data_IF_041065691961
#
_entry.id   IF_041065691961
#
_cell.length_a   1.000
_cell.length_b   1.000
_cell.length_c   1.000
_cell.angle_alpha   90.00
_cell.angle_beta   90.00
_cell.angle_gamma   90.00
#
_symmetry.space_group_name_H-M   'P 1'
#
loop_
_entity.id
_entity.type
_entity.pdbx_description
1 polymer ?
#
# COMPACT_ATOMS: atom_id res chain seq x y z
N UNK A 1 -10.73 -16.38 3.01
CA UNK A 1 -11.47 -16.18 1.90
C UNK A 1 -10.80 -15.36 0.84
N UNK A 2 -11.17 -16.12 -0.48
CA UNK A 2 -10.14 -15.73 -1.55
C UNK A 2 -11.35 -14.57 -2.14
N UNK A 3 -11.76 -13.48 -1.59
CA UNK A 3 -12.41 -12.49 -2.53
C UNK A 3 -11.64 -11.84 -3.99
N UNK A 4 -12.79 -12.84 -4.85
CA UNK A 4 -12.18 -12.37 -6.14
C UNK A 4 -11.44 -13.27 -7.40
N UNK A 5 -12.45 -13.62 -8.35
CA UNK A 5 -12.05 -14.75 -9.06
C UNK A 5 -10.80 -14.01 -10.43
N UNK A 6 -9.60 -14.24 -10.24
CA UNK A 6 -8.63 -13.42 -11.35
C UNK A 6 -9.02 -13.59 -12.64
N UNK A 7 -9.37 -12.11 -13.20
CA UNK A 7 -9.73 -11.64 -14.55
C UNK A 7 -8.88 -12.61 -15.53
N UNK A 8 -9.75 -13.02 -16.65
CA UNK A 8 -8.62 -14.08 -17.69
C UNK A 8 -7.70 -13.25 -18.25
N UNK A 9 -7.33 -12.31 -18.49
CA UNK A 9 -6.39 -11.42 -18.50
C UNK A 9 -4.78 -11.33 -17.63
N UNK A 10 -4.71 -11.67 -16.02
CA UNK A 10 -4.10 -12.13 -15.41
C UNK A 10 -2.62 -13.15 -16.05
N UNK A 11 -3.41 -13.86 -16.55
CA UNK A 11 -2.34 -15.44 -17.46
C UNK A 11 -1.38 -13.92 -18.45
N UNK A 12 -1.32 -13.34 -19.02
CA UNK A 12 -0.55 -12.45 -20.71
C UNK A 12 0.16 -11.94 -20.20
N UNK A 13 0.24 -11.21 -18.98
CA UNK A 13 1.51 -9.88 -18.50
C UNK A 13 2.95 -10.36 -18.22
N UNK A 14 3.11 -11.89 -17.91
CA UNK A 14 4.32 -12.21 -17.70
C UNK A 14 5.02 -11.84 -18.42
N UNK A 15 5.36 -12.00 -19.90
CA UNK A 15 5.94 -12.75 -20.78
C UNK A 15 7.04 -11.22 -20.93
N UNK A 16 6.77 -10.01 -20.61
CA UNK A 16 7.32 -9.21 -21.19
C UNK A 16 8.40 -7.94 -20.32
N UNK A 17 8.15 -8.21 -19.22
CA UNK A 17 9.23 -7.73 -17.91
C UNK A 17 10.46 -7.71 -17.70
N UNK A 18 11.19 -8.73 -18.78
CA UNK A 18 12.32 -8.66 -18.63
C UNK A 18 13.78 -8.03 -19.45
N UNK A 19 13.49 -6.88 -19.25
CA UNK A 19 14.77 -6.22 -19.45
C UNK A 19 14.71 -4.67 -18.68
N UNK A 20 15.63 -4.66 -17.32
CA UNK A 20 16.24 -3.53 -16.95
C UNK A 20 17.60 -3.79 -15.60
N UNK A 21 18.39 -4.36 -16.34
CA UNK A 21 19.47 -4.33 -14.84
C UNK A 21 20.68 -3.63 -15.57
N UNK A 22 21.18 -2.40 -14.89
CA UNK A 22 22.06 -1.76 -14.98
C UNK A 22 23.16 -1.37 -13.33
N UNK A 23 24.24 -2.04 -13.49
CA UNK A 23 24.97 -2.61 -12.36
C UNK A 23 26.11 -0.32 -12.05
N UNK A 24 25.88 -0.41 -11.27
CA UNK A 24 27.11 0.81 -10.88
C UNK A 24 27.57 0.01 -9.08
N UNK A 25 28.30 -0.56 -9.24
CA UNK A 25 29.13 -0.66 -7.70
C UNK A 25 30.03 0.90 -7.29
N UNK A 26 30.14 0.95 -6.22
CA UNK A 26 30.75 2.57 -5.54
C UNK A 26 30.88 2.48 -4.45
N UNK A 27 32.30 1.74 -3.68
CA UNK A 27 32.84 1.90 -2.57
C UNK A 27 33.29 3.13 -1.93
N UNK A 28 33.16 3.36 -0.47
CA UNK A 28 33.63 4.18 0.30
C UNK A 28 33.29 4.36 1.65
N UNK A 29 34.13 3.88 2.19
CA UNK A 29 34.95 3.83 3.97
C UNK A 29 34.99 5.36 4.05
N UNK A 30 34.15 5.41 5.18
CA UNK A 30 34.25 6.70 6.18
C UNK A 30 33.83 6.49 7.68
N UNK A 31 35.07 6.27 8.51
CA UNK A 31 34.96 6.13 9.48
C UNK A 31 35.10 7.80 10.31
N UNK A 32 34.13 7.40 11.53
CA UNK A 32 35.06 9.04 12.54
C UNK A 32 34.13 8.59 14.36
N UNK A 33 34.64 8.71 14.93
CA UNK A 33 34.73 8.65 16.60
C UNK A 33 34.14 9.41 17.08
N UNK A 34 33.76 9.53 18.13
CA UNK A 34 33.73 10.01 19.55
C UNK A 34 32.41 11.37 19.71
N UNK A 35 32.19 11.28 20.75
CA UNK A 35 31.96 12.17 21.97
C UNK A 35 30.77 12.18 22.97
N UNK A 36 31.43 11.87 24.16
CA UNK A 36 30.29 11.29 25.24
C UNK A 36 29.68 13.03 26.00
N UNK A 37 28.56 12.42 27.00
CA UNK A 37 27.30 13.22 27.21
C UNK A 37 27.62 14.45 28.58
N UNK A 38 26.94 15.39 29.09
CA UNK A 38 27.12 15.66 29.90
C UNK A 38 26.23 15.67 30.88
N UNK A 39 25.97 15.38 32.13
CA UNK A 39 25.51 15.05 33.38
C UNK A 39 24.55 16.37 33.83
N UNK A 40 23.60 15.68 34.31
CA UNK A 40 23.41 16.17 35.77
C UNK A 40 21.97 17.08 35.56
N UNK A 41 20.17 16.99 36.61
CA UNK A 41 20.00 18.31 36.82
C UNK A 41 19.08 17.73 38.54
N UNK A 42 19.79 18.23 39.70
CA UNK A 42 19.44 17.68 40.63
C UNK A 42 17.74 17.97 40.99
N UNK A 43 17.89 17.06 42.06
CA UNK A 43 16.75 16.36 42.73
C UNK A 43 16.47 18.41 43.94
N UNK A 44 15.42 18.86 44.10
CA UNK A 44 14.90 19.66 45.01
C UNK A 44 13.68 20.60 44.64
N UNK A 45 12.86 20.52 45.50
CA UNK A 45 11.67 20.90 46.40
C UNK A 45 10.04 20.59 45.89
N UNK A 46 10.13 19.63 46.72
CA UNK A 46 8.85 19.36 47.12
C UNK A 46 7.98 20.04 48.19
N UNK A 47 7.27 21.51 47.91
CA UNK A 47 5.83 21.63 49.17
C UNK A 47 4.81 20.92 48.98
N UNK A 48 4.14 20.42 49.83
CA UNK A 48 3.00 19.92 49.88
C UNK A 48 2.17 21.22 50.02
N UNK A 49 0.83 20.72 49.24
CA UNK A 49 -0.66 21.46 48.67
C UNK A 49 -1.35 20.73 49.58
N UNK A 50 -2.25 21.18 50.43
CA UNK A 50 -3.05 21.10 51.22
C UNK A 50 -4.85 20.27 50.54
N UNK A 51 -5.19 19.47 51.25
CA UNK A 51 -6.53 18.56 50.49
C UNK A 51 -7.33 19.31 50.68
N UNK A 52 -7.93 19.77 49.58
CA UNK A 52 -9.20 20.11 49.32
C UNK A 52 -10.22 19.03 48.60
N UNK A 53 -11.30 18.53 49.50
CA UNK A 53 -12.01 17.24 49.08
C UNK A 53 -13.25 17.85 48.02
N UNK A 54 -12.61 17.84 46.64
CA UNK A 54 -13.80 17.94 45.63
C UNK A 54 -15.06 16.90 45.78
N UNK A 55 -16.01 17.55 46.24
CA UNK A 55 -17.05 16.08 46.13
C UNK A 55 -17.56 16.24 44.55
N UNK A 56 -17.53 15.38 43.71
CA UNK A 56 -17.69 15.02 42.03
C UNK A 56 -19.24 15.08 41.98
N UNK A 57 -20.36 15.86 41.49
CA UNK A 57 -21.71 15.46 40.83
C UNK A 57 -21.49 14.20 40.29
N UNK A 58 -22.72 13.71 40.85
CA UNK A 58 -22.38 11.84 39.83
C UNK A 58 -23.38 12.35 38.79
N UNK A 59 -21.99 12.47 37.83
CA UNK A 59 -22.45 12.59 36.12
C UNK A 59 -23.03 11.46 35.85
N UNK A 60 -24.37 11.40 35.41
CA UNK A 60 -25.32 10.53 34.64
C UNK A 60 -24.28 9.83 33.44
N UNK A 61 -23.74 8.67 33.44
CA UNK A 61 -23.55 7.93 32.30
C UNK A 61 -24.13 7.75 31.01
N UNK A 62 -24.60 8.90 30.43
CA UNK A 62 -24.83 8.21 29.15
C UNK A 62 -24.17 7.47 28.55
N UNK A 63 -24.58 6.46 28.75
CA UNK A 63 -23.90 5.23 27.37
C UNK A 63 -24.09 5.63 26.04
N UNK A 64 -23.31 6.69 25.68
CA UNK A 64 -23.04 6.76 23.91
C UNK A 64 -22.89 5.16 23.10
N UNK A 65 -23.89 4.71 22.93
CA UNK A 65 -24.03 3.79 21.88
C UNK A 65 -23.16 4.08 20.50
N UNK A 66 -21.88 3.61 20.35
CA UNK A 66 -21.25 3.27 18.92
C UNK A 66 -22.28 3.19 18.18
N UNK A 67 -22.13 4.11 17.17
CA UNK A 67 -22.81 4.04 16.32
C UNK A 67 -22.76 2.63 15.11
N UNK A 68 -23.80 1.95 15.26
CA UNK A 68 -23.94 1.04 13.96
C UNK A 68 -23.30 1.14 13.07
N UNK A 69 -22.18 0.07 12.32
CA UNK A 69 -21.51 0.25 11.05
C UNK A 69 -22.26 0.72 9.97
N UNK A 70 -22.10 1.41 9.16
CA UNK A 70 -22.70 1.53 7.83
C UNK A 70 -22.80 0.80 7.12
N UNK A 71 -23.93 0.20 6.57
CA UNK A 71 -23.84 -0.70 5.68
C UNK A 71 -23.01 -0.54 4.02
N UNK A 72 -22.30 -1.26 4.00
CA UNK A 72 -21.65 -1.03 2.94
C UNK A 72 -21.97 -1.01 1.50
N UNK A 73 -21.72 0.52 0.86
CA UNK A 73 -22.39 0.44 -0.67
C UNK A 73 -22.32 -0.35 -1.51
N UNK A 74 -23.61 -0.88 -2.42
CA UNK A 74 -23.51 -1.72 -3.21
C UNK A 74 -22.96 -1.92 -4.33
N UNK A 75 -22.11 -0.37 -4.80
CA UNK A 75 -20.92 0.30 -5.70
C UNK A 75 -20.08 0.69 -5.09
N UNK A 76 -18.56 0.22 -4.90
CA UNK A 76 -17.10 0.82 -4.19
C UNK A 76 -16.50 0.66 -5.57
N UNK A 77 -15.06 1.10 -5.51
CA UNK A 77 -13.95 1.17 -6.28
C UNK A 77 -12.83 1.29 -5.03
N UNK A 78 -12.08 0.33 -5.19
CA UNK A 78 -10.30 0.82 -4.81
C UNK A 78 -9.69 1.17 -5.43
N UNK A 79 -9.32 2.30 -5.48
CA UNK A 79 -8.09 3.04 -6.28
C UNK A 79 -7.09 2.48 -6.07
N UNK A 80 -6.03 1.60 -6.63
CA UNK A 80 -5.09 1.05 -5.72
C UNK A 80 -3.52 1.63 -6.78
N UNK A 81 -2.33 1.94 -5.70
CA UNK A 81 -1.31 2.21 -6.95
C UNK A 81 -0.49 1.34 -6.54
N UNK A 82 0.43 0.63 -7.25
CA UNK A 82 1.87 -0.24 -6.71
C UNK A 82 3.11 0.38 -7.24
N UNK A 83 3.77 0.14 -6.71
CA UNK A 83 5.73 0.29 -7.28
C UNK A 83 6.19 1.56 -6.87
N UNK A 84 5.51 2.68 -5.90
CA UNK A 84 5.14 3.82 -5.60
C UNK A 84 6.55 3.21 -4.30
N UNK A 85 6.69 4.56 -3.84
CA UNK A 85 6.28 6.19 -3.96
C UNK A 85 7.80 6.62 -5.47
N UNK A 86 7.21 7.39 -5.92
CA UNK A 86 8.52 8.00 -7.17
C UNK A 86 7.60 9.15 -7.34
N UNK A 87 8.54 9.66 -8.08
CA UNK A 87 8.12 11.22 -9.12
C UNK A 87 6.73 11.88 -9.63
N UNK A 88 6.29 10.47 -10.17
CA UNK A 88 4.56 10.05 -10.16
C UNK A 88 3.69 10.32 -9.08
N UNK A 89 4.48 10.05 -7.89
CA UNK A 89 3.46 10.22 -6.52
C UNK A 89 2.84 11.22 -5.91
N UNK A 90 3.45 12.39 -6.51
CA UNK A 90 2.99 14.09 -5.94
C UNK A 90 2.01 14.31 -6.77
N UNK A 91 1.94 13.80 -8.57
CA UNK A 91 1.04 13.95 -9.29
C UNK A 91 -0.50 13.58 -8.64
N UNK A 92 -0.37 12.15 -8.55
CA UNK A 92 -1.58 10.96 -8.47
C UNK A 92 -1.84 11.48 -7.24
N UNK A 93 -1.17 12.05 -5.65
CA UNK A 93 -1.60 12.52 -4.08
C UNK A 93 -2.74 13.79 -4.83
N UNK A 94 -2.08 14.52 -5.80
CA UNK A 94 -2.53 15.87 -6.22
C UNK A 94 -4.16 15.94 -6.94
N UNK A 95 -4.26 14.67 -7.17
CA UNK A 95 -5.00 14.34 -8.03
C UNK A 95 -6.16 13.62 -7.54
N UNK A 96 -6.04 12.64 -6.53
CA UNK A 96 -6.65 12.29 -5.77
C UNK A 96 -7.51 13.75 -4.36
N UNK A 97 -6.48 14.29 -3.91
CA UNK A 97 -6.44 15.33 -2.81
C UNK A 97 -7.91 16.21 -3.70
N UNK A 98 -7.93 16.81 -4.92
CA UNK A 98 -8.60 17.90 -5.56
C UNK A 98 -10.10 17.20 -6.05
N UNK A 99 -9.95 15.90 -6.15
CA UNK A 99 -11.16 14.87 -6.02
C UNK A 99 -11.85 14.57 -4.68
N UNK A 100 -11.17 14.90 -4.18
CA UNK A 100 -11.80 14.48 -2.42
C UNK A 100 -11.90 13.08 -2.28
N UNK A 101 -10.85 12.10 -2.64
CA UNK A 101 -11.26 10.64 -3.21
C UNK A 101 -10.18 9.93 -2.34
N UNK A 102 -10.03 8.96 -1.51
CA UNK A 102 -8.49 8.17 -0.96
C UNK A 102 -8.79 6.67 -2.16
N UNK A 103 -7.38 6.20 -1.83
CA UNK A 103 -6.78 5.51 -2.65
C UNK A 103 -5.72 4.50 -1.59
N UNK A 104 -5.29 3.12 -2.07
CA UNK A 104 -4.48 2.82 -1.51
C UNK A 104 -3.13 2.21 -2.00
N UNK A 105 -1.76 2.67 -1.51
CA UNK A 105 -0.93 2.41 -1.89
C UNK A 105 -0.12 1.26 -1.67
N UNK A 106 -0.08 0.78 -2.34
CA UNK A 106 1.31 -0.47 -2.24
C UNK A 106 2.53 -0.42 -2.57
N UNK A 107 3.50 -0.03 -1.67
CA UNK A 107 4.71 0.59 -1.52
C UNK A 107 5.61 -0.35 -1.88
N UNK A 108 6.81 0.14 -2.25
CA UNK A 108 7.99 -0.51 -2.24
C UNK A 108 9.13 0.62 -1.59
N UNK A 109 10.22 -0.18 -1.10
CA UNK A 109 11.28 0.72 -0.46
C UNK A 109 12.71 0.59 -0.84
N UNK A 110 12.96 0.20 -2.42
CA UNK A 110 13.88 -0.40 -3.70
C UNK A 110 15.56 0.64 -2.77
N UNK A 111 15.63 1.35 -2.36
CA UNK A 111 16.92 2.08 -2.46
C UNK A 111 16.79 2.97 -3.24
N UNK A 112 16.59 2.88 -4.76
CA UNK A 112 16.51 3.74 -5.46
C UNK A 112 15.53 5.00 -5.46
N UNK A 113 14.25 4.59 -4.83
CA UNK A 113 13.15 5.45 -4.33
C UNK A 113 13.47 6.12 -3.20
N UNK A 114 14.73 6.27 -2.43
CA UNK A 114 14.67 6.85 -0.71
C UNK A 114 14.03 8.16 -0.59
N UNK A 115 14.59 9.31 -1.49
CA UNK A 115 14.56 10.34 -1.90
C UNK A 115 12.68 10.73 -1.64
N UNK A 116 11.77 9.95 -1.90
CA UNK A 116 10.70 9.98 -2.37
C UNK A 116 10.09 9.49 -0.70
N UNK A 117 10.15 8.42 -0.27
CA UNK A 117 9.50 7.68 1.06
C UNK A 117 9.16 8.80 1.48
N UNK A 118 9.45 10.03 1.76
CA UNK A 118 8.61 10.50 2.66
C UNK A 118 6.75 10.99 2.04
N UNK A 119 6.79 11.25 1.24
CA UNK A 119 5.63 11.39 0.50
C UNK A 119 4.39 9.80 1.21
N UNK A 120 5.22 9.18 1.30
CA UNK A 120 4.29 8.03 2.57
C UNK A 120 3.47 8.77 3.40
N UNK A 121 4.52 9.37 4.41
CA UNK A 121 4.46 10.42 5.32
C UNK A 121 2.74 11.21 4.71
N UNK A 122 3.24 11.72 3.81
CA UNK A 122 2.02 12.70 3.25
C UNK A 122 0.79 11.95 2.66
N UNK A 123 0.82 11.35 2.14
CA UNK A 123 -0.26 9.77 1.70
C UNK A 123 -0.99 9.60 2.91
N UNK A 124 -0.30 9.44 4.01
CA UNK A 124 -0.81 8.74 5.10
C UNK A 124 -1.91 9.83 5.90
N UNK A 125 -1.20 10.58 6.19
CA UNK A 125 -2.02 12.19 6.64
C UNK A 125 -2.88 12.67 5.52
N UNK A 126 -3.18 12.81 4.59
CA UNK A 126 -4.35 12.73 3.67
C UNK A 126 -5.40 11.87 3.93
N UNK A 127 -5.18 10.85 4.62
CA UNK A 127 -5.97 9.84 4.48
C UNK A 127 -6.46 8.60 3.66
N UNK A 128 -5.10 8.80 2.83
CA UNK A 128 -4.80 7.11 2.12
C UNK A 128 -4.30 6.01 2.93
N UNK A 129 -4.43 5.14 2.27
CA UNK A 129 -4.01 3.71 3.09
C UNK A 129 -2.25 3.47 2.64
N UNK A 130 -1.82 3.15 3.69
CA UNK A 130 -0.58 2.55 2.80
C UNK A 130 -0.51 1.11 3.58
N UNK A 131 -0.29 0.24 2.35
CA UNK A 131 -0.22 -1.40 2.42
C UNK A 131 1.07 -1.56 1.32
N UNK A 132 1.72 -2.89 2.24
CA UNK A 132 2.71 -3.60 1.54
C UNK A 132 2.90 -4.14 0.49
N UNK A 133 4.09 -3.79 -0.26
CA UNK A 133 4.45 -4.43 -1.58
C UNK A 133 5.36 -5.39 -1.51
N UNK A 134 6.93 -4.90 -1.52
CA UNK A 134 8.02 -5.28 -1.37
C UNK A 134 8.88 -4.32 -1.11
N UNK A 135 10.35 -4.73 -0.79
CA UNK A 135 11.46 -3.87 -0.04
C UNK A 135 12.64 -3.72 -1.25
N UNK A 136 12.40 -5.08 -2.11
CA UNK A 136 13.51 -4.74 -3.15
C UNK A 136 12.75 -5.32 -4.67
N UNK A 137 11.52 -5.72 -4.91
CA UNK A 137 10.82 -5.55 -5.88
C UNK A 137 11.33 -7.12 -7.02
N UNK A 138 12.70 -7.67 -6.17
CA UNK A 138 13.51 -8.34 -6.98
C UNK A 138 12.42 -9.66 -7.16
N UNK A 139 12.12 -10.26 -8.39
CA UNK A 139 11.65 -11.51 -8.14
C UNK A 139 12.22 -12.77 -8.00
N UNK A 140 13.69 -12.60 -8.89
CA UNK A 140 14.43 -13.74 -8.09
C UNK A 140 14.79 -13.76 -6.60
N UNK A 141 15.36 -13.14 -5.78
CA UNK A 141 15.43 -12.34 -5.01
C UNK A 141 13.88 -12.58 -3.80
N UNK A 142 12.98 -12.11 -4.08
CA UNK A 142 11.66 -12.68 -2.80
C UNK A 142 11.40 -13.78 -2.88
N UNK A 143 11.04 -14.28 -4.58
CA UNK A 143 10.60 -15.90 -4.51
C UNK A 143 12.03 -16.99 -4.40
N UNK A 144 12.60 -16.69 -3.80
CA UNK A 144 13.65 -18.01 -3.87
C UNK A 144 12.58 -18.86 -2.65
N UNK A 145 12.30 -18.27 -1.73
CA UNK A 145 11.92 -19.33 -0.72
C UNK A 145 10.61 -18.18 0.14
N UNK A 146 9.81 -18.74 0.99
CA UNK A 146 8.60 -18.07 2.03
C UNK A 146 9.88 -16.84 2.58
N UNK A 147 10.69 -17.67 3.45
CA UNK A 147 12.21 -16.86 4.38
C UNK A 147 12.51 -16.08 3.90
N UNK A 148 12.86 -16.01 2.54
CA UNK A 148 13.35 -14.98 1.76
C UNK A 148 12.53 -14.05 1.62
N UNK A 149 10.92 -14.29 0.89
CA UNK A 149 9.73 -13.17 1.12
C UNK A 149 9.26 -12.41 2.17
N UNK A 150 9.44 -12.62 3.07
CA UNK A 150 9.55 -12.77 4.52
C UNK A 150 10.36 -11.55 5.00
N UNK A 151 11.57 -11.87 4.75
CA UNK A 151 12.82 -11.31 5.16
C UNK A 151 12.62 -9.50 4.39
N UNK A 152 11.96 -9.77 2.74
CA UNK A 152 12.04 -8.91 2.19
C UNK A 152 10.52 -7.95 2.69
N UNK A 153 9.64 -8.75 3.29
CA UNK A 153 8.52 -7.26 3.79
C UNK A 153 8.90 -6.96 5.27
N UNK A 154 9.79 -7.69 5.84
CA UNK A 154 10.22 -7.04 7.41
C UNK A 154 11.12 -6.06 7.08
N UNK A 155 11.79 -5.90 5.78
CA UNK A 155 13.00 -5.08 5.53
C UNK A 155 12.05 -3.90 4.98
N UNK A 156 11.27 -4.23 4.14
CA UNK A 156 10.06 -3.08 4.00
C UNK A 156 9.43 -2.29 5.39
N UNK A 157 8.96 -3.25 6.03
CA UNK A 157 8.37 -2.58 7.46
C UNK A 157 9.70 -1.74 7.95
N UNK A 158 10.71 -2.05 8.42
CA UNK A 158 12.20 -1.54 8.95
C UNK A 158 12.13 -0.32 8.61
N UNK A 159 12.01 -0.16 7.11
CA UNK A 159 12.29 1.34 5.80
C UNK A 159 11.28 2.16 6.09
N UNK A 160 10.22 1.83 6.60
CA UNK A 160 8.80 2.55 6.05
C UNK A 160 8.36 3.07 7.59
N UNK A 161 9.21 2.84 8.89
CA UNK A 161 8.79 2.76 10.07
C UNK A 161 9.43 4.33 10.46
N UNK A 162 9.86 5.38 9.65
CA UNK A 162 10.28 6.82 9.92
C UNK A 162 8.69 7.20 9.53
N UNK A 163 8.26 6.88 8.06
CA UNK A 163 7.11 7.64 7.68
C UNK A 163 5.93 6.84 8.01
N UNK A 164 5.68 5.76 8.66
CA UNK A 164 4.34 5.54 8.95
C UNK A 164 4.30 4.41 10.14
N UNK A 165 2.95 4.31 10.73
CA UNK A 165 3.51 3.22 11.95
C UNK A 165 3.16 1.77 11.00
N UNK A 166 4.33 1.04 11.28
CA UNK A 166 4.31 -0.27 10.89
C UNK A 166 3.48 -1.35 10.88
N UNK A 167 3.43 -1.24 12.63
CA UNK A 167 2.67 -2.46 12.99
C UNK A 167 0.99 -2.53 13.08
N UNK A 168 0.68 -1.13 11.83
CA UNK A 168 -0.96 -1.36 11.72
C UNK A 168 -1.00 -1.84 10.06
N UNK A 169 0.02 -2.36 8.99
CA UNK A 169 0.43 -2.36 7.67
C UNK A 169 0.22 -3.96 8.03
N UNK A 170 -1.28 -4.28 7.93
CA UNK A 170 -1.90 -5.92 7.81
C UNK A 170 -1.71 -5.96 6.38
N UNK A 171 -2.36 -4.87 5.22
CA UNK A 171 -2.56 -5.31 3.56
C UNK A 171 -1.18 -5.58 3.08
N UNK A 172 -1.05 -6.64 1.90
CA UNK A 172 0.06 -6.47 1.23
C UNK A 172 -0.50 -7.06 -0.48
N UNK A 173 0.36 -6.50 -1.15
CA UNK A 173 0.13 -7.02 -2.31
C UNK A 173 1.35 -7.83 -2.89
N UNK A 174 1.38 -9.26 -3.33
CA UNK A 174 2.37 -10.19 -3.92
C UNK A 174 2.73 -9.23 -5.42
N UNK A 175 4.30 -9.26 -5.49
CA UNK A 175 4.63 -8.52 -6.64
C UNK A 175 4.12 -9.33 -7.81
N UNK A 176 3.07 -8.60 -8.72
CA UNK A 176 2.72 -9.72 -10.42
C UNK A 176 1.96 -10.19 -9.29
N UNK A 177 0.99 -10.60 -8.14
CA UNK A 177 0.08 -10.72 -8.00
C UNK A 177 -0.41 -12.62 -7.26
N UNK A 178 -1.03 -12.36 -6.31
CA UNK A 178 -1.62 -14.27 -6.16
C UNK A 178 -0.99 -15.20 -7.04
N UNK A 179 -1.54 -14.99 -8.21
CA UNK A 179 -1.32 -15.96 -9.27
C UNK A 179 -0.09 -16.01 -10.24
N UNK A 180 1.16 -15.23 -9.88
CA UNK A 180 2.40 -15.20 -11.04
C UNK A 180 2.40 -16.62 -11.11
N UNK A 181 3.33 -16.54 -12.12
CA UNK A 181 3.65 -17.77 -12.33
C UNK A 181 5.16 -17.70 -12.21
N UNK A 182 5.78 -16.80 -12.16
CA UNK A 182 7.08 -16.25 -12.20
C UNK A 182 7.68 -16.53 -11.07
N UNK A 183 7.12 -17.21 -9.55
CA UNK A 183 7.31 -17.81 -8.45
C UNK A 183 8.35 -18.80 -8.40
N UNK A 184 7.07 -19.15 -9.58
CA UNK A 184 7.67 -20.87 -9.72
C UNK A 184 9.19 -21.08 -10.33
N UNK A 185 9.46 -20.14 -11.30
CA UNK A 185 10.76 -20.34 -11.39
C UNK A 185 12.10 -20.34 -10.58
N UNK A 186 11.36 -19.85 -9.57
CA UNK A 186 12.70 -19.38 -8.53
C UNK A 186 12.32 -20.48 -7.22
N UNK A 187 11.33 -20.44 -6.78
CA UNK A 187 10.98 -20.92 -5.42
C UNK A 187 10.50 -22.46 -5.88
N UNK A 188 9.77 -23.17 -7.00
CA UNK A 188 9.16 -23.84 -7.35
C UNK A 188 7.52 -23.89 -7.66
N UNK A 189 6.82 -24.96 -7.51
CA UNK A 189 5.36 -25.04 -7.80
C UNK A 189 4.83 -25.11 -6.42
N UNK A 190 4.93 -25.40 -5.29
CA UNK A 190 4.67 -24.72 -4.12
C UNK A 190 4.57 -23.46 -3.43
N UNK A 191 5.34 -22.61 -3.90
CA UNK A 191 6.23 -21.67 -2.84
C UNK A 191 4.32 -20.33 -2.76
N UNK A 192 3.67 -20.51 -4.21
CA UNK A 192 2.78 -19.45 -3.89
C UNK A 192 1.62 -19.41 -3.19
N UNK A 193 1.51 -21.11 -3.35
CA UNK A 193 0.61 -21.64 -1.94
C UNK A 193 0.90 -21.32 -0.59
N UNK A 194 2.18 -21.84 -0.23
CA UNK A 194 2.47 -21.62 1.09
C UNK A 194 2.74 -20.26 1.49
N UNK A 195 2.88 -19.45 0.44
CA UNK A 195 2.82 -17.60 0.70
C UNK A 195 1.59 -17.23 1.56
N UNK A 196 0.50 -18.04 0.73
CA UNK A 196 -1.20 -17.52 0.50
C UNK A 196 -1.22 -18.20 2.00
N UNK A 197 -1.08 -19.50 2.43
CA UNK A 197 -1.23 -19.76 3.62
C UNK A 197 -0.27 -18.56 5.05
N UNK A 198 0.56 -18.97 4.89
CA UNK A 198 1.47 -18.26 5.75
C UNK A 198 1.18 -16.33 5.85
N UNK A 199 0.63 -16.20 4.79
CA UNK A 199 -0.01 -14.71 4.65
C UNK A 199 -0.92 -14.42 5.88
N UNK A 200 -2.30 -15.51 5.60
CA UNK A 200 -3.22 -15.50 6.32
C UNK A 200 -3.01 -15.94 7.64
N UNK A 201 -2.51 -17.02 8.09
CA UNK A 201 -1.97 -17.47 9.41
C UNK A 201 -0.89 -16.10 10.40
N UNK A 202 -0.56 -15.02 9.52
CA UNK A 202 0.14 -14.26 10.24
C UNK A 202 -0.67 -13.13 10.37
N UNK A 203 -2.29 -12.91 9.71
CA UNK A 203 -2.99 -11.97 10.09
C UNK A 203 -3.03 -11.22 8.82
N UNK A 204 -2.19 -11.09 8.33
CA UNK A 204 -2.53 -10.61 6.91
C UNK A 204 -3.51 -10.59 5.97
N UNK A 205 -4.09 -9.71 5.19
CA UNK A 205 -4.66 -9.82 3.98
C UNK A 205 -4.13 -9.64 3.13
N UNK A 206 -3.70 -10.29 1.55
CA UNK A 206 -2.98 -10.18 0.54
C UNK A 206 -4.34 -9.46 -0.52
N UNK A 207 -4.43 -8.72 -1.22
CA UNK A 207 -4.91 -8.51 -2.27
C UNK A 207 -4.27 -8.10 -3.78
N UNK A 208 -5.13 -8.86 -4.54
CA UNK A 208 -5.38 -8.84 -5.95
C UNK A 208 -6.41 -7.68 -6.61
N UNK A 209 -6.66 -7.67 -7.85
CA UNK A 209 -7.06 -6.84 -8.49
C UNK A 209 -8.22 -7.45 -9.47
N UNK A 210 -9.36 -6.94 -10.03
CA UNK A 210 -10.25 -7.37 -10.72
C UNK A 210 -10.51 -6.34 -11.86
N UNK A 211 -9.84 -5.02 -12.15
CA UNK A 211 -9.87 -4.01 -13.22
C UNK A 211 -8.17 -3.63 -13.17
N UNK A 212 -8.35 -3.58 -14.33
CA UNK A 212 -5.93 -3.51 -14.76
C UNK A 212 -6.49 -2.27 -15.56
N UNK A 213 -5.50 -1.41 -15.40
CA UNK A 213 -5.25 0.18 -16.19
C UNK A 213 -4.48 -0.63 -17.57
N UNK A 214 -3.45 -1.38 -17.01
CA UNK A 214 -2.80 -1.80 -18.31
C UNK A 214 -1.64 -1.02 -18.59
N UNK A 215 -1.23 -0.26 -17.46
CA UNK A 215 -0.59 1.37 -17.35
C UNK A 215 1.41 0.81 -17.35
N UNK A 216 1.41 0.24 -16.46
CA UNK A 216 3.05 -0.61 -16.57
C UNK A 216 3.40 -1.50 -17.65
N UNK A 217 2.51 -2.14 -18.76
CA UNK A 217 2.45 -2.74 -20.05
C UNK A 217 4.13 -1.70 -21.17
N UNK A 218 4.86 -2.89 -21.73
CA UNK A 218 5.76 -2.07 -22.61
C UNK A 218 4.63 -0.82 -23.85
N UNK A 219 5.29 -0.04 -23.71
CA UNK A 219 5.43 1.10 -24.92
C UNK A 219 4.80 2.27 -24.38
N UNK A 220 4.01 2.58 -22.51
CA UNK A 220 3.91 4.04 -22.04
C UNK A 220 2.62 4.20 -22.71
N UNK A 221 1.03 3.46 -22.51
CA UNK A 221 0.34 3.62 -22.81
C UNK A 221 -0.63 5.13 -22.31
N UNK A 222 -1.09 5.58 -23.25
CA UNK A 222 -1.46 7.00 -23.08
C UNK A 222 -2.60 7.00 -22.12
N UNK A 223 -2.94 8.44 -21.48
CA UNK A 223 -3.94 8.67 -20.63
C UNK A 223 -5.50 8.09 -21.04
N UNK A 224 -5.68 8.61 -22.14
CA UNK A 224 -6.88 8.16 -22.96
C UNK A 224 -6.91 6.60 -22.67
N UNK A 225 -5.58 5.97 -23.58
CA UNK A 225 -5.95 4.34 -23.49
C UNK A 225 -6.45 4.09 -21.95
N UNK A 226 -5.46 4.16 -20.88
CA UNK A 226 -5.47 4.13 -19.40
C UNK A 226 -6.96 4.01 -19.22
N UNK A 227 -7.53 5.22 -19.41
CA UNK A 227 -9.28 5.32 -19.31
C UNK A 227 -10.14 4.33 -19.73
N UNK A 228 -9.60 4.37 -21.16
CA UNK A 228 -10.78 2.87 -21.66
C UNK A 228 -10.71 1.52 -21.00
N UNK A 229 -8.95 1.17 -20.65
CA UNK A 229 -8.80 0.29 -20.27
C UNK A 229 -9.60 -0.15 -18.88
N UNK A 230 -9.85 1.12 -18.19
CA UNK A 230 -10.74 0.61 -16.74
C UNK A 230 -11.69 0.52 -17.11
N UNK A 231 -12.60 1.32 -17.83
CA UNK A 231 -13.89 1.10 -18.39
C UNK A 231 -14.40 0.02 -18.97
N UNK A 232 -13.59 -0.28 -19.77
CA UNK A 232 -13.89 -1.80 -20.51
C UNK A 232 -14.11 -2.86 -19.51
N UNK A 233 -12.64 -2.82 -18.54
CA UNK A 233 -12.07 -3.98 -17.61
C UNK A 233 -13.66 -3.85 -16.39
N UNK A 234 -14.16 -2.84 -15.96
CA UNK A 234 -15.30 -2.15 -15.11
C UNK A 234 -16.59 -3.46 -15.48
N UNK A 235 -16.54 -2.84 -16.89
CA UNK A 235 -18.10 -3.07 -17.57
C UNK A 235 -19.17 -3.33 -16.80
N UNK A 236 -19.66 -4.47 -16.39
CA UNK A 236 -21.02 -4.70 -14.96
C UNK A 236 -20.80 -4.26 -13.73
N UNK A 237 -19.11 -4.38 -13.22
CA UNK A 237 -18.45 -4.88 -12.11
C UNK A 237 -19.15 -3.98 -11.32
N UNK A 238 -19.61 -3.90 -9.54
CA UNK A 238 -20.37 -3.36 -8.74
C UNK A 238 -19.56 -2.98 -7.80
N UNK A 239 -17.87 -3.83 -7.77
CA UNK A 239 -17.07 -4.07 -6.41
C UNK A 239 -15.83 -4.05 -7.19
N UNK A 240 -15.11 -2.74 -7.70
CA UNK A 240 -13.59 -2.71 -8.33
C UNK A 240 -12.64 -2.46 -7.41
N UNK A 241 -11.69 -3.36 -7.64
CA UNK A 241 -10.11 -2.95 -7.26
C UNK A 241 -9.46 -2.66 -8.64
N UNK A 242 -8.94 -1.56 -8.76
CA UNK A 242 -8.14 -1.22 -9.40
C UNK A 242 -6.78 -1.35 -9.60
N UNK A 243 -6.23 -1.83 -10.53
CA UNK A 243 -4.63 -1.93 -10.07
C UNK A 243 -3.81 -0.64 -11.47
N UNK A 244 -3.72 -0.30 -10.70
CA UNK A 244 -2.56 0.56 -11.37
C UNK A 244 -1.37 1.09 -10.62
N UNK A 245 -0.61 2.08 -11.45
CA UNK A 245 1.10 2.01 -10.89
C UNK A 245 1.24 3.53 -10.40
N UNK A 246 2.08 3.95 -9.47
CA UNK A 246 2.79 5.44 -9.50
C UNK A 246 4.21 5.48 -8.76
N UNK A 247 5.09 4.18 -10.22
CA UNK A 247 6.16 4.14 -10.52
C UNK A 247 6.51 5.51 -11.24
N UNK A 248 7.80 5.71 -11.01
CA UNK A 248 8.71 6.82 -12.34
C UNK A 248 8.04 7.04 -13.61
N UNK A 249 8.27 5.30 -14.56
CA UNK A 249 7.51 5.37 -15.57
C UNK A 249 6.25 5.88 -16.13
N UNK A 250 5.13 5.75 -14.82
CA UNK A 250 4.09 5.56 -15.36
C UNK A 250 3.24 7.10 -14.97
N UNK A 251 3.97 8.08 -15.87
CA UNK A 251 2.90 9.93 -15.44
C UNK A 251 1.97 9.18 -16.03
N UNK A 252 1.73 8.60 -16.85
CA UNK A 252 0.40 8.63 -17.80
C UNK A 252 -1.06 8.34 -16.51
N UNK A 253 -0.40 7.82 -15.80
CA UNK A 253 -1.31 7.52 -15.14
C UNK A 253 -1.80 8.29 -14.23
N UNK A 254 -1.17 9.44 -13.77
CA UNK A 254 -1.57 10.16 -12.92
C UNK A 254 -2.17 11.58 -13.83
N UNK A 255 -1.52 11.67 -14.59
CA UNK A 255 -2.66 12.15 -16.28
C UNK A 255 -4.11 11.67 -16.55
N UNK A 256 -4.10 10.58 -16.59
CA UNK A 256 -5.80 10.17 -16.54
C UNK A 256 -6.32 9.71 -15.13
N UNK A 257 -5.75 9.92 -14.41
CA UNK A 257 -6.49 9.58 -13.11
C UNK A 257 -7.73 10.95 -12.60
N UNK A 258 -8.07 12.15 -13.38
CA UNK A 258 -9.19 12.96 -13.37
C UNK A 258 -10.01 12.00 -13.67
N UNK A 259 -9.93 11.91 -15.01
CA UNK A 259 -11.32 11.48 -15.95
C UNK A 259 -11.68 9.93 -15.54
N UNK A 260 -10.76 8.96 -14.78
CA UNK A 260 -11.00 7.95 -14.42
C UNK A 260 -12.01 8.23 -12.97
N UNK A 261 -11.43 8.83 -12.02
CA UNK A 261 -12.32 9.56 -10.75
C UNK A 261 -13.82 9.79 -11.22
N UNK A 262 -13.70 10.79 -11.98
CA UNK A 262 -15.01 11.63 -12.81
C UNK A 262 -16.16 10.37 -13.07
N UNK A 263 -15.26 9.66 -14.26
CA UNK A 263 -16.03 8.63 -14.44
C UNK A 263 -16.91 7.39 -13.57
N UNK A 264 -16.37 7.25 -12.34
CA UNK A 264 -16.59 6.18 -11.14
C UNK A 264 -17.37 7.11 -10.55
N UNK A 265 -17.43 8.59 -10.21
CA UNK A 265 -18.74 9.15 -9.29
C UNK A 265 -19.65 9.26 -10.48
N UNK A 266 -19.61 9.37 -11.55
CA UNK A 266 -20.77 9.39 -12.64
C UNK A 266 -21.51 8.43 -12.61
N UNK A 267 -20.80 7.09 -12.50
CA UNK A 267 -21.60 5.74 -12.50
C UNK A 267 -21.91 5.46 -10.51
N UNK A 268 -21.86 6.48 -9.90
CA UNK A 268 -22.36 6.08 -9.43
C UNK A 268 -21.33 5.23 -7.78
N UNK A 269 -20.15 5.49 -8.02
CA UNK A 269 -19.50 3.92 -6.99
C UNK A 269 -19.14 4.96 -5.89
N UNK A 270 -19.11 4.18 -4.64
CA UNK A 270 -18.35 5.05 -3.64
C UNK A 270 -16.68 4.83 -3.53
N UNK A 271 -16.14 5.59 -3.54
CA UNK A 271 -14.49 5.43 -3.23
C UNK A 271 -14.17 4.97 -2.09
N UNK A 272 -13.35 3.96 -2.05
CA UNK A 272 -13.18 2.94 -0.47
C UNK A 272 -11.71 2.95 -0.51
N UNK A 273 -10.74 2.40 0.81
CA UNK A 273 -9.25 1.99 0.64
C UNK A 273 -9.72 0.79 0.73
N UNK A 274 -8.92 -0.13 0.66
CA UNK A 274 -8.47 -1.41 0.63
C UNK A 274 -9.19 -2.28 2.22
N UNK A 275 -8.89 -1.39 3.11
CA UNK A 275 -8.96 -2.08 4.29
C UNK A 275 -10.37 -1.78 4.55
N UNK A 276 -11.25 -0.61 4.07
CA UNK A 276 -12.83 -0.37 4.17
C UNK A 276 -13.15 -1.59 3.37
N UNK A 277 -12.62 -1.92 1.99
CA UNK A 277 -13.97 -3.07 1.72
C UNK A 277 -13.24 -4.21 1.52
N UNK A 278 -12.19 -4.31 2.45
CA UNK A 278 -11.89 -6.13 2.04
C UNK A 278 -11.24 -6.32 3.96
N UNK A 279 -12.06 -7.11 4.82
CA UNK A 279 -12.15 -7.35 5.99
C UNK A 279 -10.66 -8.28 6.07
N UNK A 280 -10.08 -7.71 7.11
CA UNK A 280 -8.85 -8.76 7.49
C UNK A 280 -9.19 -9.96 8.02
N UNK A 281 -8.80 -11.17 7.77
CA UNK A 281 -9.10 -12.80 8.05
C UNK A 281 -9.45 -12.82 9.74
N UNK A 282 -10.35 -13.03 10.01
CA UNK A 282 -11.04 -14.12 11.70
C UNK A 282 -9.69 -14.82 11.69
N UNK A 283 -8.80 -14.72 12.65
CA UNK A 283 -8.32 -15.75 13.57
C UNK A 283 -8.87 -16.64 14.07
#
# INVERSE_FOLDING_TARGET
MTFFRSSKHQRLWWSLLLLSVGAAAGFGLGIFCGTEPPVGCRESDLTPVPDESFVFPASASSVETSPEPEPMPEKWVCLTFDDGPSKTTPDVLSALNRAGVKATFFVVATGNNDKYLPLISEAAAAGHQIALHSASHEYSDIYQSADAYWKDIDLLKERLSPYVRADGLWYLRFPGGSTNTVSRRYGGRGLMQQLKEEVTAKGYAYVDWNVCAEDAVGGKPSAGTIFRNIVRETGEQTQCIVLMHDSATTRTTAEALPDIIQWYKDNGFAFLTVEQAVPLPTT
#
